data_IF_972036236886
#
_entry.id   IF_972036236886
#
_cell.length_a   1.000
_cell.length_b   1.000
_cell.length_c   1.000
_cell.angle_alpha   90.00
_cell.angle_beta   90.00
_cell.angle_gamma   90.00
#
_symmetry.space_group_name_H-M   'P 1'
#
loop_
_entity.id
_entity.type
_entity.pdbx_description
1 polymer ?
#
# COMPACT_ATOMS: atom_id res chain seq x y z
N UNK A 1 3.92 13.31 -4.12
CA UNK A 1 5.18 14.48 -4.31
C UNK A 1 4.36 15.32 -5.18
N UNK A 2 4.44 16.63 -4.75
CA UNK A 2 3.14 17.49 -6.07
C UNK A 2 3.13 17.25 -7.45
N UNK A 3 4.51 16.95 -8.17
CA UNK A 3 4.48 16.20 -9.59
C UNK A 3 3.81 14.94 -9.64
N UNK A 4 4.18 14.21 -8.83
CA UNK A 4 3.01 12.91 -9.19
C UNK A 4 1.32 13.15 -8.41
N UNK A 5 1.10 14.06 -8.18
CA UNK A 5 -0.21 14.07 -7.74
C UNK A 5 -0.92 15.12 -9.26
N UNK A 6 -0.23 15.81 -9.71
CA UNK A 6 -0.49 16.12 -11.05
C UNK A 6 -0.29 15.17 -12.32
N UNK A 7 0.38 14.32 -12.22
CA UNK A 7 0.14 13.30 -13.48
C UNK A 7 -1.14 12.45 -12.80
N UNK A 8 -1.33 12.25 -11.33
CA UNK A 8 -2.20 11.60 -11.13
C UNK A 8 -3.99 11.73 -11.42
N UNK A 9 -3.80 13.08 -10.99
CA UNK A 9 -5.11 14.20 -11.14
C UNK A 9 -5.04 14.05 -12.94
N UNK A 10 -4.04 14.22 -14.29
CA UNK A 10 -4.45 13.83 -15.48
C UNK A 10 -5.17 12.40 -15.65
N UNK A 11 -4.50 11.02 -15.05
CA UNK A 11 -4.80 9.74 -15.47
C UNK A 11 -6.24 9.74 -15.01
N UNK A 12 -6.66 10.45 -13.75
CA UNK A 12 -7.72 10.33 -13.15
C UNK A 12 -9.03 10.71 -14.43
N UNK A 13 -8.37 11.86 -14.91
CA UNK A 13 -9.60 12.36 -15.72
C UNK A 13 -9.16 11.83 -17.00
N UNK A 14 -8.44 11.38 -17.55
CA UNK A 14 -8.30 10.72 -19.02
C UNK A 14 -9.35 9.24 -18.56
N UNK A 15 -9.12 8.68 -17.47
CA UNK A 15 -9.68 7.74 -17.08
C UNK A 15 -11.07 7.75 -17.37
N UNK A 16 -11.61 8.80 -16.42
CA UNK A 16 -12.96 9.26 -16.32
C UNK A 16 -13.45 9.57 -18.19
N UNK A 17 -13.05 10.24 -18.71
CA UNK A 17 -13.23 9.98 -20.41
C UNK A 17 -13.68 8.96 -20.66
N UNK A 18 -12.82 7.87 -20.38
CA UNK A 18 -12.91 6.49 -21.00
C UNK A 18 -13.99 5.53 -20.20
N UNK A 19 -14.11 5.79 -19.26
CA UNK A 19 -15.30 4.90 -18.15
C UNK A 19 -16.08 5.88 -17.52
N UNK A 20 -17.11 7.11 -18.14
CA UNK A 20 -18.02 7.78 -17.45
C UNK A 20 -18.60 7.38 -15.92
N UNK A 21 -18.43 6.18 -15.67
CA UNK A 21 -18.93 5.42 -14.72
C UNK A 21 -18.70 6.16 -13.37
N UNK A 22 -16.99 6.37 -13.42
CA UNK A 22 -15.96 6.30 -12.56
C UNK A 22 -16.07 8.19 -12.01
N UNK A 23 -16.35 8.80 -13.36
CA UNK A 23 -16.30 10.44 -13.59
C UNK A 23 -17.57 10.76 -11.81
N UNK A 24 -16.59 11.49 -11.13
CA UNK A 24 -17.16 12.18 -9.88
C UNK A 24 -16.76 10.97 -8.79
N UNK A 25 -16.51 9.67 -8.83
CA UNK A 25 -16.66 8.67 -7.40
C UNK A 25 -14.94 8.24 -7.20
N UNK A 26 -14.56 9.39 -7.21
CA UNK A 26 -12.97 9.38 -6.71
C UNK A 26 -12.79 10.64 -6.07
N UNK A 27 -11.60 10.36 -5.25
CA UNK A 27 -11.02 11.64 -4.45
C UNK A 27 -9.50 11.30 -4.31
N UNK A 28 -8.89 12.82 -4.70
CA UNK A 28 -7.32 12.37 -4.63
C UNK A 28 -7.09 13.35 -3.54
N UNK A 29 -6.29 12.63 -2.33
CA UNK A 29 -5.52 13.69 -1.19
C UNK A 29 -3.63 13.00 -1.42
N UNK A 30 -3.45 14.84 -0.99
CA UNK A 30 -1.42 14.70 -0.92
C UNK A 30 -1.61 14.37 0.61
N UNK A 31 -1.16 13.32 0.81
CA UNK A 31 -0.51 13.15 2.50
C UNK A 31 0.05 12.11 2.55
N UNK A 32 0.77 12.06 3.68
CA UNK A 32 1.65 11.08 3.83
C UNK A 32 0.86 9.78 4.40
N UNK A 33 1.09 8.54 3.78
CA UNK A 33 0.00 7.30 4.14
C UNK A 33 0.47 6.77 5.50
N UNK A 34 1.64 6.84 5.90
CA UNK A 34 2.33 6.49 6.97
C UNK A 34 1.92 7.23 8.50
N UNK A 35 1.51 8.08 8.57
CA UNK A 35 0.55 8.95 9.24
C UNK A 35 -0.13 8.93 9.82
N UNK A 36 -1.11 8.41 11.17
CA UNK A 36 -2.05 7.94 11.58
C UNK A 36 -3.25 8.81 11.87
N UNK A 37 -3.19 10.05 11.24
CA UNK A 37 -4.34 11.30 11.02
C UNK A 37 -4.91 11.21 9.63
N UNK A 38 -4.19 10.58 8.79
CA UNK A 38 -4.22 10.63 7.27
C UNK A 38 -5.35 9.91 7.10
N UNK A 39 -6.42 10.49 6.42
CA UNK A 39 -7.62 10.00 5.69
C UNK A 39 -8.21 9.65 7.24
N UNK A 40 -8.27 10.26 8.68
CA UNK A 40 -9.11 9.48 9.67
C UNK A 40 -10.34 9.89 9.77
N UNK A 41 -10.98 11.04 9.00
CA UNK A 41 -12.54 10.86 8.97
C UNK A 41 -13.37 9.53 7.98
N UNK A 42 -12.27 8.84 7.66
CA UNK A 42 -12.85 7.53 6.89
C UNK A 42 -12.45 6.27 8.40
N UNK A 43 -12.20 6.53 9.50
CA UNK A 43 -11.77 5.19 10.00
C UNK A 43 -12.97 4.68 9.98
N UNK A 44 -13.12 3.35 10.15
CA UNK A 44 -13.25 1.97 10.02
C UNK A 44 -14.79 2.20 8.99
N UNK A 45 -14.55 2.77 8.17
CA UNK A 45 -15.93 2.93 6.53
C UNK A 45 -15.08 2.34 5.67
N UNK A 46 -13.76 1.75 5.29
CA UNK A 46 -13.33 1.44 4.30
C UNK A 46 -13.82 0.36 4.08
N UNK A 47 -13.75 -0.34 2.69
CA UNK A 47 -14.13 -1.72 2.40
C UNK A 47 -12.64 -2.50 1.86
N UNK A 48 -12.21 -1.91 1.38
CA UNK A 48 -10.82 -2.20 0.67
C UNK A 48 -9.28 -1.20 0.64
N UNK A 49 -8.42 -1.75 1.07
CA UNK A 49 -7.40 -1.06 1.07
C UNK A 49 -6.20 -1.95 0.45
N UNK A 50 -5.73 -0.98 -0.69
CA UNK A 50 -5.00 -1.71 -2.00
C UNK A 50 -3.55 -0.92 -1.62
N UNK A 51 -2.45 -1.27 -1.58
CA UNK A 51 -0.99 -0.49 -1.49
C UNK A 51 -0.24 -1.20 -2.31
N UNK A 52 0.76 -0.24 -3.25
CA UNK A 52 2.11 -0.99 -3.62
C UNK A 52 2.88 0.00 -2.88
N UNK A 53 3.55 -0.26 -1.64
CA UNK A 53 4.22 0.81 -0.81
C UNK A 53 5.63 0.68 -0.98
N UNK A 54 6.76 2.05 -0.73
CA UNK A 54 8.11 1.61 -0.92
C UNK A 54 8.08 0.58 0.09
N UNK A 55 9.13 -0.39 -0.22
CA UNK A 55 9.82 -1.48 0.24
C UNK A 55 11.08 -1.98 0.33
N UNK A 56 11.85 -1.26 -1.26
CA UNK A 56 13.52 -1.32 -0.74
C UNK A 56 14.03 -1.65 -0.09
N UNK A 57 14.38 -2.31 0.50
CA UNK A 57 15.89 -2.21 1.98
C UNK A 57 17.05 -1.42 1.23
N UNK A 58 16.84 -0.36 2.42
CA UNK A 58 18.06 0.57 2.41
C UNK A 58 19.72 0.65 1.85
N UNK A 59 20.05 -0.61 2.40
CA UNK A 59 21.17 -0.99 1.71
C UNK A 59 21.14 -1.88 -0.28
N UNK A 60 19.89 -2.18 -0.75
CA UNK A 60 19.70 -2.47 -1.83
C UNK A 60 19.99 -1.76 -3.06
N UNK A 61 20.49 -2.02 -4.08
CA UNK A 61 20.20 -1.04 -5.15
C UNK A 61 19.58 -1.77 -6.07
N UNK A 62 18.71 -1.10 -6.57
CA UNK A 62 17.91 -2.09 -7.38
C UNK A 62 18.90 -1.72 -8.51
N UNK A 63 18.32 -3.04 -9.53
CA UNK A 63 19.24 -3.89 -10.72
C UNK A 63 19.02 -3.17 -11.99
N UNK A 64 17.78 -3.14 -11.95
CA UNK A 64 16.93 -2.56 -12.94
C UNK A 64 17.42 -1.34 -13.44
N UNK A 65 18.16 -0.15 -14.82
CA UNK A 65 18.40 1.08 -14.29
C UNK A 65 17.93 2.07 -14.62
N UNK A 66 16.31 1.71 -15.30
CA UNK A 66 15.60 2.63 -14.82
C UNK A 66 14.78 2.75 -13.93
N UNK A 67 14.65 1.92 -13.17
CA UNK A 67 14.26 1.56 -11.35
C UNK A 67 15.28 2.54 -10.93
N UNK A 68 16.49 2.35 -10.53
CA UNK A 68 17.86 2.79 -10.37
C UNK A 68 17.66 4.62 -10.56
N UNK A 69 17.93 4.75 -12.07
CA UNK A 69 18.40 5.96 -12.57
C UNK A 69 17.44 7.36 -12.89
N UNK A 70 15.69 7.00 -12.08
CA UNK A 70 14.54 7.24 -12.55
C UNK A 70 13.62 7.99 -11.51
N UNK A 71 13.37 6.60 -10.81
CA UNK A 71 12.60 6.33 -9.75
C UNK A 71 13.07 6.74 -8.44
N UNK A 72 12.79 8.32 -7.63
CA UNK A 72 12.51 8.90 -6.84
C UNK A 72 12.55 7.95 -5.83
N UNK A 73 13.93 8.06 -4.34
CA UNK A 73 13.92 7.46 -3.42
C UNK A 73 12.77 6.96 -2.55
N UNK A 74 12.09 7.83 -2.23
CA UNK A 74 10.60 7.93 -1.94
C UNK A 74 9.77 6.62 -2.44
N UNK A 75 10.11 6.76 -4.18
CA UNK A 75 8.95 5.58 -4.51
C UNK A 75 9.60 4.48 -3.69
N UNK A 76 10.69 4.30 -3.55
CA UNK A 76 11.71 2.90 -3.45
C UNK A 76 11.85 2.32 -2.34
N UNK A 77 12.39 3.16 -1.36
CA UNK A 77 12.96 2.82 -0.09
C UNK A 77 11.85 2.74 0.75
N UNK A 78 11.89 1.81 1.57
CA UNK A 78 11.13 1.03 2.90
C UNK A 78 11.55 2.09 4.32
N UNK A 79 12.55 2.66 4.85
CA UNK A 79 12.82 3.62 5.33
C UNK A 79 13.65 2.80 6.48
N UNK A 80 13.76 1.42 6.19
CA UNK A 80 14.36 0.56 7.28
C UNK A 80 15.48 0.17 6.52
N UNK A 81 16.32 -1.05 7.33
CA UNK A 81 17.75 -1.60 7.05
C UNK A 81 17.12 -2.98 6.04
N UNK A 82 15.81 -3.08 6.24
CA UNK A 82 14.91 -4.36 5.54
C UNK A 82 14.03 -3.79 5.26
N UNK A 83 13.49 -2.80 4.90
CA UNK A 83 12.87 -2.07 3.85
C UNK A 83 11.33 -2.10 4.13
N UNK A 84 11.17 -2.55 5.58
CA UNK A 84 9.93 -3.04 6.45
C UNK A 84 9.07 -1.55 6.80
N UNK A 85 9.56 -1.03 7.60
CA UNK A 85 9.07 0.19 8.39
C UNK A 85 8.09 0.87 7.70
N UNK A 86 8.21 1.29 6.26
CA UNK A 86 6.86 1.86 5.40
C UNK A 86 5.41 0.88 5.47
N UNK A 87 5.74 0.15 5.41
CA UNK A 87 4.85 -1.19 5.22
C UNK A 87 4.17 -1.44 6.41
N UNK A 88 5.16 -1.54 7.30
CA UNK A 88 4.34 -1.65 8.66
C UNK A 88 3.32 -0.43 9.18
N UNK A 89 4.11 0.66 9.07
CA UNK A 89 2.99 1.86 9.23
C UNK A 89 1.70 2.26 8.43
N UNK A 90 2.23 1.49 7.15
CA UNK A 90 0.81 1.54 6.37
C UNK A 90 -0.26 0.18 6.40
N UNK A 91 0.37 -0.86 6.93
CA UNK A 91 -0.72 -1.60 7.66
C UNK A 91 -1.86 -1.15 8.97
N UNK A 92 -0.66 -0.69 9.77
CA UNK A 92 -1.24 -0.13 11.50
C UNK A 92 -2.34 0.82 10.96
N UNK A 93 -2.11 1.75 9.52
CA UNK A 93 -3.10 2.94 9.09
C UNK A 93 -4.77 1.88 8.32
N UNK A 94 -3.86 1.16 7.44
CA UNK A 94 -5.04 0.16 6.86
C UNK A 94 -6.07 0.04 8.22
N UNK A 95 -5.40 -0.48 9.00
CA UNK A 95 -6.18 -1.13 10.42
C UNK A 95 -7.24 -0.51 10.90
N UNK A 96 -6.72 1.00 10.96
CA UNK A 96 -7.48 1.81 11.25
C UNK A 96 -9.00 2.19 10.50
N UNK A 97 -8.50 2.38 9.09
CA UNK A 97 -9.36 2.88 8.32
C UNK A 97 -10.00 1.74 7.68
N UNK A 98 -10.13 0.28 7.42
CA UNK A 98 -11.16 -0.57 7.22
C UNK A 98 -12.15 -0.99 8.25
N UNK A 99 -13.30 -0.92 7.68
CA UNK A 99 -14.29 -1.53 8.78
C UNK A 99 -14.09 -3.31 9.28
N UNK A 100 -14.41 -3.67 9.62
CA UNK A 100 -14.92 -5.13 10.01
C UNK A 100 -15.43 -5.94 8.67
N UNK A 101 -14.58 -7.39 8.67
CA UNK A 101 -14.53 -7.46 7.27
C UNK A 101 -13.95 -7.06 6.21
N UNK A 102 -13.67 -5.74 6.24
CA UNK A 102 -12.59 -5.34 5.08
C UNK A 102 -11.33 -6.01 4.95
N UNK A 103 -10.73 -5.67 3.44
CA UNK A 103 -9.66 -6.14 3.05
C UNK A 103 -8.44 -5.38 2.97
N UNK A 104 -7.51 -5.86 3.24
CA UNK A 104 -6.23 -5.14 3.06
C UNK A 104 -5.28 -6.05 1.72
N UNK A 105 -5.02 -5.09 0.50
CA UNK A 105 -3.78 -6.03 -0.14
C UNK A 105 -2.93 -5.06 -0.24
N UNK A 106 -1.64 -6.06 -0.68
CA UNK A 106 -0.64 -5.20 0.15
C UNK A 106 1.38 -5.82 -1.04
N UNK A 107 1.32 -5.26 -1.76
CA UNK A 107 2.14 -5.51 -2.23
C UNK A 107 3.69 -5.38 -1.30
N UNK A 108 4.52 -6.15 -1.45
CA UNK A 108 5.97 -6.12 -0.74
C UNK A 108 7.57 -7.04 -1.42
N UNK A 109 8.79 -6.62 -1.09
CA UNK A 109 9.81 -7.60 -1.48
C UNK A 109 9.69 -9.08 -0.97
N UNK A 110 10.06 -10.33 -1.73
CA UNK A 110 9.86 -11.59 -1.72
C UNK A 110 10.57 -11.54 -0.42
N UNK A 111 11.57 -10.71 0.38
CA UNK A 111 12.06 -11.87 1.63
C UNK A 111 11.08 -11.12 2.85
N UNK A 112 10.08 -10.03 2.50
CA UNK A 112 9.37 -9.40 3.65
C UNK A 112 8.50 -9.94 4.22
N UNK A 113 7.45 -11.10 3.07
CA UNK A 113 6.15 -11.35 3.36
C UNK A 113 5.65 -11.80 4.95
N UNK A 114 6.37 -12.87 5.64
CA UNK A 114 6.37 -13.34 6.59
C UNK A 114 6.24 -12.83 7.83
N UNK A 115 7.38 -11.78 7.96
CA UNK A 115 7.55 -10.67 9.15
C UNK A 115 6.48 -9.69 8.89
N UNK A 116 5.94 -9.34 7.72
CA UNK A 116 4.88 -7.76 7.17
C UNK A 116 3.55 -8.90 7.72
N UNK A 117 3.32 -10.10 7.80
CA UNK A 117 1.74 -11.12 7.76
C UNK A 117 1.86 -11.43 9.69
N UNK A 118 3.25 -11.24 9.90
CA UNK A 118 3.41 -11.74 11.49
C UNK A 118 2.40 -10.14 12.09
N UNK A 119 3.47 -9.16 11.43
CA UNK A 119 2.94 -7.89 12.20
C UNK A 119 1.57 -7.33 11.74
N UNK A 120 0.90 -8.09 10.77
CA UNK A 120 -0.11 -7.48 10.31
C UNK A 120 -1.57 -8.23 11.42
N UNK A 121 -1.03 -9.49 11.58
CA UNK A 121 -1.83 -10.31 13.10
C UNK A 121 -1.71 -9.27 14.13
N UNK A 122 -0.91 -8.64 14.13
CA UNK A 122 -0.62 -8.02 15.81
C UNK A 122 -1.43 -6.86 15.67
N UNK A 123 -1.64 -6.53 13.89
CA UNK A 123 -2.55 -4.93 14.06
C UNK A 123 -4.39 -5.28 14.24
N UNK A 124 -4.66 -6.79 14.58
CA UNK A 124 -5.73 -7.48 14.38
C UNK A 124 -6.49 -7.82 13.06
N UNK A 125 -5.70 -8.37 11.95
CA UNK A 125 -5.80 -8.61 10.98
C UNK A 125 -5.82 -10.35 11.09
N UNK A 126 -7.07 -11.12 10.00
CA UNK A 126 -7.60 -12.62 10.59
C UNK A 126 -7.08 -12.65 8.66
N UNK A 127 -6.68 -13.87 8.29
CA UNK A 127 -6.85 -14.31 7.61
C UNK A 127 -5.58 -14.27 6.75
N UNK A 128 -4.15 -14.16 7.12
CA UNK A 128 -3.43 -13.08 6.61
C UNK A 128 -2.74 -14.29 5.61
N UNK A 129 -2.78 -13.89 4.55
CA UNK A 129 -2.06 -14.89 3.57
C UNK A 129 -0.91 -14.31 2.72
N UNK A 130 0.50 -14.91 2.22
CA UNK A 130 1.43 -14.06 1.48
C UNK A 130 1.26 -15.03 0.29
N UNK A 131 0.96 -14.31 -0.93
CA UNK A 131 0.89 -15.21 -2.19
C UNK A 131 2.25 -14.83 -3.27
N UNK A 132 2.28 -15.36 -4.35
CA UNK A 132 3.05 -15.78 -5.55
C UNK A 132 2.58 -15.02 -6.14
N UNK A 133 3.83 -14.31 -7.30
CA UNK A 133 3.54 -13.59 -8.56
C UNK A 133 3.15 -14.81 -9.34
N UNK A 134 2.93 -14.57 -10.66
CA UNK A 134 3.76 -15.35 -11.75
C UNK A 134 4.83 -16.20 -12.28
N UNK A 135 5.33 -15.95 -11.68
CA UNK A 135 7.03 -16.42 -11.98
C UNK A 135 7.11 -17.10 -10.11
N UNK A 136 6.33 -17.09 -9.35
CA UNK A 136 6.29 -18.21 -8.00
C UNK A 136 6.92 -17.59 -6.69
N UNK A 137 7.24 -16.28 -7.01
CA UNK A 137 8.27 -15.68 -5.85
C UNK A 137 6.94 -14.93 -4.94
N UNK A 138 7.23 -14.67 -3.53
CA UNK A 138 6.05 -13.91 -2.48
C UNK A 138 6.03 -12.42 -3.01
N UNK A 139 4.75 -11.82 -3.15
CA UNK A 139 5.19 -10.92 -3.98
C UNK A 139 3.91 -9.67 -3.34
N UNK A 140 2.60 -10.30 -2.49
CA UNK A 140 1.92 -9.10 -2.19
C UNK A 140 0.98 -10.29 -0.77
N UNK A 141 0.89 -9.70 -0.34
CA UNK A 141 -0.29 -10.36 1.05
C UNK A 141 -1.71 -9.75 0.81
N UNK A 142 -2.64 -10.53 1.55
CA UNK A 142 -3.56 -10.41 1.80
C UNK A 142 -4.39 -10.43 3.43
N UNK A 143 -5.15 -8.91 3.62
CA UNK A 143 -5.58 -9.74 5.33
C UNK A 143 -6.91 -9.09 5.52
N UNK A 144 -7.94 -9.85 6.14
CA UNK A 144 -8.89 -9.28 6.53
C UNK A 144 -8.98 -8.96 8.05
N UNK A 145 -9.59 -7.29 7.68
CA UNK A 145 -9.97 -6.75 9.44
C UNK A 145 -10.51 -7.68 10.14
N UNK A 146 -10.06 -7.73 11.32
CA UNK A 146 -11.33 -8.56 12.09
C UNK A 146 -12.57 -8.56 12.45
N UNK A 147 -13.64 -9.36 11.90
CA UNK A 147 -14.71 -9.18 12.37
C UNK A 147 -15.38 -8.32 13.72
N UNK A 148 -16.33 -7.23 13.93
CA UNK A 148 -16.75 -6.81 15.23
C UNK A 148 -17.22 -8.77 16.13
N UNK A 149 -16.80 -8.26 16.95
CA UNK A 149 -17.67 -9.59 18.27
C UNK A 149 -19.11 -8.85 18.65
#
# INVERSE_FOLDING_TARGET
SATTAEWTRRNLDETAKRYPAIAGNYHLDIADATQMPTLSQLDGTIDIVLTNPPYVPLADIPEQPEVRDYDPDLALYGGSADGTLIPERIIARAAKLLRAGGLMVMEHDITQGERLAAFARTCGFVDVTVHNDYTGRPRYLTAEKQPAQ
#
